data_IF_554994252915
#
_entry.id   IF_554994252915
#
_cell.length_a   1.000
_cell.length_b   1.000
_cell.length_c   1.000
_cell.angle_alpha   90.00
_cell.angle_beta   90.00
_cell.angle_gamma   90.00
#
_symmetry.space_group_name_H-M   'P 1'
#
loop_
_entity.id
_entity.type
_entity.pdbx_description
1 polymer ?
#
# COMPACT_ATOMS: atom_id res chain seq x y z
N UNK A 1 -24.67 8.99 -2.95
CA UNK A 1 -23.61 7.53 -2.66
C UNK A 1 -24.63 5.96 -2.87
N UNK A 2 -24.03 5.54 -4.48
CA UNK A 2 -24.61 4.08 -4.36
C UNK A 2 -24.05 3.34 -3.31
N UNK A 3 -24.75 1.84 -2.58
CA UNK A 3 -24.70 1.50 -1.57
C UNK A 3 -23.77 0.62 -2.31
N UNK A 4 -22.79 0.49 -1.56
CA UNK A 4 -21.22 -0.41 -1.99
C UNK A 4 -20.14 0.31 -2.15
N UNK A 5 -20.28 1.48 -2.26
CA UNK A 5 -19.40 2.57 -3.36
C UNK A 5 -18.63 3.15 -1.76
N UNK A 6 -17.48 2.99 -1.47
CA UNK A 6 -16.32 3.94 -0.89
C UNK A 6 -15.60 4.99 -1.02
N UNK A 7 -14.95 5.85 -0.89
CA UNK A 7 -13.97 6.39 -1.84
C UNK A 7 -13.70 7.66 -0.11
N UNK A 8 -12.32 7.99 -0.03
CA UNK A 8 -11.46 8.59 0.88
C UNK A 8 -10.24 8.74 0.54
N UNK A 9 -9.76 9.95 0.99
CA UNK A 9 -8.76 10.06 1.03
C UNK A 9 -7.98 11.18 2.33
N UNK A 10 -6.77 10.44 2.57
CA UNK A 10 -6.13 10.81 3.55
C UNK A 10 -4.74 11.74 3.64
N UNK A 11 -4.67 12.78 4.02
CA UNK A 11 -3.52 13.68 4.05
C UNK A 11 -3.28 14.10 5.39
N UNK A 12 -1.87 13.80 5.68
CA UNK A 12 -0.97 14.25 6.67
C UNK A 12 0.23 14.70 6.46
N UNK A 13 0.34 16.00 7.38
CA UNK A 13 1.42 16.55 7.55
C UNK A 13 2.32 16.38 8.69
N UNK A 14 3.76 16.05 8.87
CA UNK A 14 4.25 16.10 10.39
C UNK A 14 5.59 16.22 10.55
N UNK A 15 6.68 17.33 11.42
CA UNK A 15 7.81 16.68 11.29
C UNK A 15 7.85 16.62 12.81
N UNK A 16 8.70 15.39 13.14
CA UNK A 16 9.24 15.37 14.80
C UNK A 16 10.33 15.19 14.55
N UNK A 17 11.62 16.07 15.27
CA UNK A 17 12.83 16.29 15.65
C UNK A 17 12.90 15.81 17.35
N UNK A 18 14.05 15.68 17.40
CA UNK A 18 14.43 15.78 19.10
C UNK A 18 16.43 16.45 18.86
N UNK A 19 15.96 17.04 19.98
CA UNK A 19 17.69 17.90 20.44
C UNK A 19 18.71 16.62 21.40
N UNK A 20 19.35 16.93 20.21
CA UNK A 20 20.56 15.62 20.52
C UNK A 20 22.18 16.79 20.94
N UNK A 21 22.14 17.25 21.76
CA UNK A 21 23.53 17.96 22.28
C UNK A 21 22.57 19.00 22.05
N UNK A 22 23.63 19.87 21.06
CA UNK A 22 23.21 21.38 20.78
C UNK A 22 22.16 20.99 19.03
N UNK A 23 21.77 20.39 18.73
CA UNK A 23 21.63 19.91 16.97
C UNK A 23 19.77 19.25 17.25
N UNK A 24 19.01 20.38 16.19
CA UNK A 24 17.77 19.25 16.33
C UNK A 24 18.00 18.37 14.84
N UNK A 25 17.76 17.02 15.29
CA UNK A 25 17.64 16.08 14.26
C UNK A 25 16.61 15.05 14.04
N UNK A 26 16.04 14.81 12.67
CA UNK A 26 14.70 14.02 13.10
C UNK A 26 14.84 12.86 13.36
N UNK A 27 13.30 12.35 13.95
CA UNK A 27 13.23 11.03 14.40
C UNK A 27 12.56 10.24 13.23
N UNK A 28 13.70 8.71 13.36
CA UNK A 28 13.33 7.60 12.42
C UNK A 28 11.54 7.60 12.04
N UNK A 29 11.38 7.99 13.13
CA UNK A 29 9.33 8.60 12.41
C UNK A 29 9.13 9.42 11.70
N UNK A 30 9.66 10.71 11.44
CA UNK A 30 9.73 11.54 10.91
C UNK A 30 9.05 11.39 9.44
N UNK A 31 7.86 11.50 9.18
CA UNK A 31 7.57 11.21 7.86
C UNK A 31 6.79 12.79 7.53
N UNK A 32 7.28 13.53 6.39
CA UNK A 32 6.93 14.62 6.55
C UNK A 32 5.76 14.94 5.76
N UNK A 33 5.32 13.99 5.13
CA UNK A 33 3.37 13.88 4.79
C UNK A 33 3.62 12.34 3.97
N UNK A 34 2.35 12.53 4.00
CA UNK A 34 1.68 10.58 3.72
C UNK A 34 0.17 10.80 3.49
N UNK A 35 -0.35 10.58 1.79
CA UNK A 35 -1.62 10.66 0.97
C UNK A 35 -1.85 8.99 0.67
N UNK A 36 -2.75 8.89 0.96
CA UNK A 36 -3.38 7.56 1.11
C UNK A 36 -4.92 7.64 0.20
N UNK A 37 -5.44 7.38 -0.53
CA UNK A 37 -6.20 7.33 -1.71
C UNK A 37 -6.67 5.68 -1.51
N UNK A 38 -8.42 5.47 -1.60
CA UNK A 38 -9.07 4.50 -1.40
C UNK A 38 -10.47 4.90 -2.34
N UNK A 39 -10.45 3.85 -3.49
CA UNK A 39 -11.70 4.33 -4.31
C UNK A 39 -12.14 2.63 -4.75
N UNK A 40 -13.73 2.56 -3.63
CA UNK A 40 -14.20 1.83 -4.92
C UNK A 40 -15.78 1.92 -5.15
N UNK A 41 -15.92 1.32 -6.30
CA UNK A 41 -17.42 1.74 -7.14
C UNK A 41 -17.49 0.70 -8.27
N UNK A 42 -19.19 0.37 -8.22
CA UNK A 42 -19.38 0.08 -9.53
C UNK A 42 -19.56 0.69 -11.07
N UNK A 43 -19.37 -0.49 -11.90
CA UNK A 43 -19.54 0.25 -13.44
C UNK A 43 -20.65 0.47 -13.56
N UNK A 44 -20.92 2.14 -14.22
CA UNK A 44 -21.79 2.75 -14.60
C UNK A 44 -22.95 1.39 -15.16
N UNK A 45 -24.18 1.25 -14.81
CA UNK A 45 -25.77 0.71 -15.58
C UNK A 45 -25.21 -0.98 -14.98
N UNK A 46 -24.06 -1.34 -14.38
CA UNK A 46 -24.12 -2.73 -13.40
C UNK A 46 -24.02 -3.07 -12.46
N UNK A 47 -23.94 -3.82 -11.24
CA UNK A 47 -24.03 -4.41 -10.10
C UNK A 47 -22.92 -4.97 -10.33
N UNK A 48 -22.73 -5.75 -11.20
CA UNK A 48 -21.59 -7.19 -11.46
C UNK A 48 -20.16 -6.88 -11.22
N UNK A 49 -19.76 -5.60 -11.95
CA UNK A 49 -18.46 -5.16 -11.90
C UNK A 49 -18.05 -4.26 -10.82
N UNK A 50 -17.27 -4.46 -10.14
CA UNK A 50 -16.36 -3.48 -9.32
C UNK A 50 -15.27 -3.59 -9.16
N UNK A 51 -14.84 -1.57 -9.12
CA UNK A 51 -13.75 -1.63 -9.52
C UNK A 51 -12.68 -1.01 -7.80
N UNK A 52 -11.42 -1.39 -7.96
CA UNK A 52 -11.01 -0.94 -6.42
C UNK A 52 -9.62 -0.25 -6.97
N UNK A 53 -9.52 0.88 -6.22
CA UNK A 53 -8.65 1.95 -6.68
C UNK A 53 -7.88 2.10 -5.27
N UNK A 54 -6.15 1.86 -5.03
CA UNK A 54 -5.65 2.28 -3.91
C UNK A 54 -4.32 3.30 -4.62
N UNK A 55 -4.41 4.19 -3.77
CA UNK A 55 -3.14 4.78 -3.77
C UNK A 55 -2.38 5.11 -2.78
N UNK A 56 -1.25 5.13 -2.55
CA UNK A 56 -0.25 5.64 -1.50
C UNK A 56 0.90 6.65 -1.83
N UNK A 57 1.24 7.40 -1.28
CA UNK A 57 2.30 8.24 -1.42
C UNK A 57 2.96 8.90 0.07
N UNK A 58 4.01 8.78 0.67
CA UNK A 58 4.43 8.73 1.42
C UNK A 58 5.94 9.46 1.11
N UNK A 59 6.69 10.37 2.49
CA UNK A 59 7.65 10.52 2.18
C UNK A 59 8.66 9.56 3.10
N UNK A 60 10.32 9.48 2.32
CA UNK A 60 11.06 8.76 2.98
C UNK A 60 10.89 9.07 4.42
N UNK A 61 11.54 7.72 5.18
CA UNK A 61 12.21 7.60 6.62
C UNK A 61 13.51 8.07 6.79
N UNK A 62 14.07 8.85 7.75
CA UNK A 62 15.12 9.08 7.73
C UNK A 62 16.14 7.50 8.61
N UNK A 63 17.43 8.19 7.89
CA UNK A 63 18.22 7.15 8.02
C UNK A 63 19.81 7.43 8.19
N UNK A 64 20.36 6.30 8.57
CA UNK A 64 22.36 6.86 8.71
C UNK A 64 23.02 5.75 8.76
N UNK A 65 24.32 5.72 8.83
CA UNK A 65 24.97 4.54 8.97
C UNK A 65 24.91 3.60 10.38
N UNK A 66 25.14 2.68 10.21
CA UNK A 66 24.99 1.75 10.96
C UNK A 66 26.30 2.23 12.26
N UNK A 67 26.11 1.92 13.56
CA UNK A 67 26.68 2.32 14.75
C UNK A 67 27.44 3.61 14.81
N UNK A 68 26.62 5.11 13.92
CA UNK A 68 26.79 5.92 14.25
C UNK A 68 25.98 6.78 15.16
N UNK A 69 26.69 8.28 15.21
CA UNK A 69 25.77 8.72 16.74
C UNK A 69 24.48 9.50 15.64
N UNK A 70 23.33 9.74 16.42
CA UNK A 70 22.09 9.89 15.98
C UNK A 70 22.06 11.15 15.33
N UNK A 71 22.86 11.93 15.76
CA UNK A 71 23.07 12.82 15.15
C UNK A 71 23.64 13.39 13.53
N UNK A 72 24.32 11.85 13.01
CA UNK A 72 24.50 11.45 11.97
C UNK A 72 23.62 11.09 10.90
N UNK A 73 22.22 10.60 11.70
CA UNK A 73 21.39 9.97 10.63
C UNK A 73 20.07 11.45 10.01
N UNK A 74 21.39 11.57 8.94
CA UNK A 74 20.36 12.88 8.45
C UNK A 74 19.84 12.00 7.08
N UNK A 75 20.37 11.44 6.46
CA UNK A 75 19.95 10.72 5.02
C UNK A 75 18.44 10.24 5.31
N UNK A 76 17.43 10.52 4.22
CA UNK A 76 16.43 10.50 3.72
C UNK A 76 16.19 9.49 2.61
N UNK A 77 15.01 8.27 2.87
CA UNK A 77 15.15 7.39 1.64
C UNK A 77 14.19 7.83 1.05
N UNK A 78 14.26 7.43 -0.71
CA UNK A 78 13.27 8.09 -1.29
C UNK A 78 11.85 8.19 -0.83
N UNK A 79 11.11 8.78 -1.45
CA UNK A 79 9.45 8.22 -1.35
C UNK A 79 9.03 7.15 -1.91
N UNK A 80 8.25 6.86 -0.57
CA UNK A 80 6.86 5.34 -0.96
C UNK A 80 6.09 5.82 -1.61
N UNK A 81 5.95 4.98 -3.22
CA UNK A 81 4.79 5.22 -3.98
C UNK A 81 4.46 3.97 -4.63
N UNK A 82 2.80 3.83 -4.25
CA UNK A 82 2.09 2.64 -4.99
C UNK A 82 1.10 2.87 -5.69
N UNK A 83 1.12 2.15 -6.47
CA UNK A 83 -0.64 2.55 -7.00
C UNK A 83 -0.97 0.97 -6.97
N UNK A 84 -2.26 0.42 -6.60
CA UNK A 84 -2.77 -0.95 -6.80
C UNK A 84 -4.21 -0.72 -7.55
N UNK A 85 -4.59 -1.75 -8.11
CA UNK A 85 -5.89 -1.73 -8.96
C UNK A 85 -6.47 -3.29 -9.03
N UNK A 86 -7.83 -3.20 -8.51
CA UNK A 86 -8.75 -4.58 -8.54
C UNK A 86 -9.65 -4.60 -9.01
N UNK A 87 -10.12 -5.75 -9.88
CA UNK A 87 -11.31 -5.73 -10.56
C UNK A 87 -12.10 -6.88 -10.09
N UNK A 88 -13.51 -6.64 -9.24
CA UNK A 88 -13.79 -7.94 -9.07
C UNK A 88 -15.39 -8.06 -9.98
N UNK A 89 -15.82 -8.88 -10.15
CA UNK A 89 -17.03 -9.98 -10.84
C UNK A 89 -18.05 -10.79 -9.71
N UNK A 90 -19.43 -10.69 -10.01
CA UNK A 90 -20.37 -10.65 -8.94
C UNK A 90 -20.55 -12.25 -10.12
N UNK A 91 -20.31 -13.48 -9.72
CA UNK A 91 -20.78 -14.70 -10.27
C UNK A 91 -22.27 -14.67 -9.75
N UNK A 92 -22.57 -14.99 -8.29
CA UNK A 92 -23.68 -14.98 -7.83
C UNK A 92 -24.22 -14.10 -7.31
N UNK A 93 -25.51 -13.58 -7.77
CA UNK A 93 -26.29 -12.60 -6.41
C UNK A 93 -27.49 -13.65 -6.18
N UNK A 94 -27.64 -13.73 -5.10
CA UNK A 94 -29.19 -14.72 -4.55
C UNK A 94 -29.56 -14.00 -3.25
N UNK A 95 -29.57 -12.80 -3.26
CA UNK A 95 -30.64 -12.25 -2.03
C UNK A 95 -31.83 -12.61 -1.83
N UNK A 96 -32.80 -12.44 -3.19
CA UNK A 96 -33.99 -13.01 -3.65
C UNK A 96 -34.21 -14.69 -3.29
N UNK A 97 -33.44 -15.30 -3.02
CA UNK A 97 -33.24 -16.90 -2.61
C UNK A 97 -34.17 -17.78 -3.34
N UNK A 98 -34.20 -17.15 -4.64
CA UNK A 98 -35.16 -18.12 -5.65
C UNK A 98 -34.59 -18.93 -6.92
N UNK A 99 -33.56 -18.88 -6.94
CA UNK A 99 -33.18 -19.54 -8.30
C UNK A 99 -32.10 -20.97 -8.49
N UNK A 100 -31.71 -21.03 -7.16
CA UNK A 100 -30.45 -21.92 -7.34
C UNK A 100 -30.70 -23.47 -6.55
N UNK A 101 -30.17 -24.66 -7.54
CA UNK A 101 -30.32 -26.13 -7.42
C UNK A 101 -28.85 -26.05 -6.79
N UNK A 102 -28.67 -27.07 -5.32
CA UNK A 102 -27.61 -27.71 -4.74
C UNK A 102 -26.63 -26.61 -3.81
N UNK A 103 -25.60 -26.72 -4.27
CA UNK A 103 -24.45 -25.79 -2.93
C UNK A 103 -25.16 -24.75 -3.22
N UNK A 104 -25.37 -23.80 -4.42
CA UNK A 104 -24.81 -22.60 -4.90
C UNK A 104 -26.63 -22.46 -3.89
N UNK A 105 -27.84 -22.64 -3.24
CA UNK A 105 -28.55 -22.05 -2.38
C UNK A 105 -27.83 -21.84 -0.87
N UNK A 106 -27.34 -22.28 -0.59
CA UNK A 106 -26.63 -21.90 0.80
C UNK A 106 -25.87 -20.55 0.37
N UNK A 107 -24.98 -19.74 -0.62
CA UNK A 107 -24.27 -19.03 -0.79
C UNK A 107 -25.10 -17.84 -1.23
N UNK A 108 -25.21 -16.66 -0.57
CA UNK A 108 -25.90 -15.37 -1.06
C UNK A 108 -24.97 -15.15 -1.67
N UNK A 109 -23.52 -14.81 -2.00
CA UNK A 109 -22.90 -14.02 -2.68
C UNK A 109 -21.86 -14.69 -3.47
N UNK A 110 -21.14 -14.14 -4.52
CA UNK A 110 -19.84 -15.28 -5.20
C UNK A 110 -19.26 -14.30 -5.58
N UNK A 111 -18.04 -13.86 -5.35
CA UNK A 111 -17.43 -12.70 -6.01
C UNK A 111 -15.44 -12.94 -6.68
N UNK A 112 -16.10 -13.48 -7.40
CA UNK A 112 -14.21 -13.36 -8.52
C UNK A 112 -13.37 -12.29 -8.55
N UNK A 113 -12.08 -11.92 -8.16
CA UNK A 113 -11.76 -11.03 -8.08
C UNK A 113 -9.83 -10.99 -8.80
N UNK A 114 -9.40 -10.10 -9.30
CA UNK A 114 -7.94 -9.81 -9.46
C UNK A 114 -7.56 -8.34 -9.31
N UNK A 115 -6.68 -8.72 -8.25
CA UNK A 115 -5.97 -7.41 -8.11
C UNK A 115 -4.62 -7.37 -8.63
N UNK A 116 -4.19 -6.43 -9.12
CA UNK A 116 -2.96 -5.83 -9.51
C UNK A 116 -1.91 -4.83 -8.29
N UNK A 117 -1.12 -5.09 -8.23
CA UNK A 117 -0.59 -4.81 -6.94
C UNK A 117 0.84 -3.98 -7.65
N UNK A 118 1.11 -2.43 -7.20
CA UNK A 118 2.09 -2.26 -7.17
C UNK A 118 2.04 -2.00 -8.67
N UNK A 119 1.10 -1.49 -9.44
CA UNK A 119 0.76 -1.33 -11.03
C UNK A 119 2.30 -0.85 -12.10
N UNK A 120 2.71 0.20 -11.10
CA UNK A 120 3.60 0.63 -11.78
C UNK A 120 4.78 0.39 -11.82
N UNK A 121 5.34 -1.12 -11.05
CA UNK A 121 6.49 -1.63 -10.59
C UNK A 121 7.79 -0.34 -10.14
N UNK A 122 7.25 0.46 -9.59
CA UNK A 122 8.38 1.09 -8.63
C UNK A 122 8.83 0.40 -7.58
N UNK A 123 9.71 0.16 -7.62
CA UNK A 123 10.70 -0.26 -6.84
C UNK A 123 11.06 0.78 -4.91
N UNK A 124 10.24 0.51 -4.22
CA UNK A 124 9.70 0.85 -3.15
C UNK A 124 11.28 0.58 -2.34
N UNK A 125 12.07 1.26 -1.27
CA UNK A 125 12.70 1.13 -0.61
C UNK A 125 12.27 0.35 0.99
N UNK A 126 12.41 -0.52 1.74
CA UNK A 126 12.06 -0.93 2.80
C UNK A 126 13.41 -0.93 3.95
N UNK A 127 14.43 -1.01 3.59
CA UNK A 127 15.78 -0.89 4.42
C UNK A 127 16.82 -0.48 3.07
N UNK A 128 17.95 -0.42 4.17
CA UNK A 128 19.32 -0.59 3.31
C UNK A 128 20.22 -1.44 4.50
N UNK A 129 21.30 -2.13 3.30
CA UNK A 129 21.94 -2.80 3.92
C UNK A 129 23.28 -2.07 3.81
N UNK A 130 24.33 -2.45 4.74
CA UNK A 130 25.76 -1.56 4.73
C UNK A 130 26.59 -2.35 4.19
N UNK A 131 27.33 -2.13 3.10
CA UNK A 131 28.35 -3.09 2.86
C UNK A 131 29.94 -2.15 3.14
N UNK A 132 31.03 -2.69 3.36
CA UNK A 132 32.29 -2.09 3.03
C UNK A 132 33.05 -2.63 2.24
N UNK A 133 34.00 -1.64 1.40
CA UNK A 133 34.76 -2.26 0.42
C UNK A 133 36.07 -2.76 1.02
N UNK A 134 37.05 -3.40 0.63
CA UNK A 134 38.78 -3.64 0.55
C UNK A 134 39.11 -2.33 1.21
N UNK A 135 38.62 -1.09 1.09
CA UNK A 135 39.15 0.60 1.79
C UNK A 135 38.36 0.71 3.01
N UNK A 136 37.64 0.03 3.48
CA UNK A 136 36.53 0.67 4.62
C UNK A 136 35.64 1.51 4.94
N UNK A 137 35.10 1.78 3.11
CA UNK A 137 34.77 2.61 2.72
C UNK A 137 33.07 2.28 2.62
N UNK A 138 31.94 2.32 3.11
CA UNK A 138 30.53 2.19 3.71
C UNK A 138 29.93 2.26 2.45
N UNK A 139 28.58 1.50 1.88
CA UNK A 139 27.71 1.47 1.02
C UNK A 139 26.79 1.29 1.51
N UNK A 140 25.48 2.16 1.54
CA UNK A 140 24.18 1.86 1.30
C UNK A 140 23.32 1.00 0.10
N UNK A 141 23.20 -0.12 0.62
CA UNK A 141 22.62 -0.81 -0.51
C UNK A 141 21.38 -0.97 -0.62
N UNK A 142 20.60 -0.65 -1.25
CA UNK A 142 18.62 -0.74 -1.17
C UNK A 142 18.26 -1.70 -1.11
N UNK A 143 17.66 -2.35 -0.49
CA UNK A 143 16.79 -3.45 -0.29
C UNK A 143 15.02 -2.58 -0.54
N UNK A 144 14.61 -3.44 -1.37
CA UNK A 144 13.50 -3.23 -1.99
C UNK A 144 11.99 -4.01 -1.23
N UNK A 145 10.92 -3.58 -1.54
CA UNK A 145 10.08 -4.50 -1.11
C UNK A 145 9.37 -4.46 -2.66
N UNK A 146 8.40 -5.85 -2.44
CA UNK A 146 8.02 -6.51 -3.42
C UNK A 146 7.42 -5.76 -4.46
N UNK A 147 8.03 -6.00 -6.15
CA UNK A 147 7.56 -5.88 -7.45
C UNK A 147 6.34 -5.50 -7.76
N UNK A 148 5.72 -5.89 -9.21
CA UNK A 148 4.51 -6.04 -9.29
C UNK A 148 4.06 -7.23 -9.05
N UNK A 149 3.02 -7.48 -8.26
CA UNK A 149 2.19 -8.86 -7.84
C UNK A 149 0.65 -9.07 -8.71
N UNK A 150 0.31 -9.58 -9.19
CA UNK A 150 -0.94 -10.29 -9.46
C UNK A 150 -1.73 -11.05 -7.98
N UNK A 151 -2.90 -10.85 -7.82
CA UNK A 151 -3.35 -11.78 -7.08
C UNK A 151 -4.86 -12.14 -7.89
N UNK A 152 -5.34 -13.86 -7.65
CA UNK A 152 -6.82 -13.87 -7.56
C UNK A 152 -7.07 -14.48 -6.31
N UNK A 153 -8.47 -13.83 -6.26
CA UNK A 153 -9.50 -13.92 -5.09
C UNK A 153 -10.66 -14.28 -5.74
N UNK A 154 -11.75 -15.06 -4.62
CA UNK A 154 -12.59 -15.77 -4.35
C UNK A 154 -13.58 -14.98 -3.04
N UNK A 155 -14.82 -14.29 -3.12
CA UNK A 155 -15.30 -14.84 -1.93
C UNK A 155 -16.42 -15.07 -2.28
N UNK A 156 -16.80 -15.79 -0.89
CA UNK A 156 -17.80 -16.01 -1.00
C UNK A 156 -18.95 -15.87 -0.11
N UNK A 157 -20.11 -15.52 0.16
CA UNK A 157 -20.62 -15.40 1.30
C UNK A 157 -22.01 -16.10 1.61
N UNK A 158 -22.23 -16.78 2.33
CA UNK A 158 -23.40 -17.66 3.06
C UNK A 158 -24.48 -17.06 3.52
#
# INVERSE_FOLDING_TARGET
FVPGTDSWVTFSLMRTKEKIGNKWVPRPTDQRYNISLYFTDFFPGTDRWKLTLRGALADGLPFGPPHSGREKQNFRAPAYKRVDIGMSYRLLNNEDGSRTRGIAKILRNAWLGIDAFNVFGINNVNSYYWVSDVTNQQYAVPNYLTGRLINLNLQLEF
#
